data_IF_064154825903
#
_entry.id   IF_064154825903
#
_cell.length_a   1.000
_cell.length_b   1.000
_cell.length_c   1.000
_cell.angle_alpha   90.00
_cell.angle_beta   90.00
_cell.angle_gamma   90.00
#
_symmetry.space_group_name_H-M   'P 1'
#
loop_
_entity.id
_entity.type
_entity.pdbx_description
1 polymer ?
#
# COMPACT_ATOMS: atom_id res chain seq x y z
N UNK A 1 16.54 10.88 11.93
CA UNK A 1 15.52 10.22 10.73
C UNK A 1 14.57 10.03 11.31
N UNK A 2 13.22 9.25 10.92
CA UNK A 2 11.94 8.93 11.31
C UNK A 2 11.76 7.45 11.19
N UNK A 3 11.11 6.86 11.95
CA UNK A 3 10.16 5.35 11.69
C UNK A 3 8.69 5.55 11.76
N UNK A 4 8.29 5.25 10.37
CA UNK A 4 6.57 5.18 10.54
C UNK A 4 6.36 3.99 10.80
N UNK A 5 5.26 3.52 11.61
CA UNK A 5 4.80 2.57 11.77
C UNK A 5 3.10 2.32 11.70
N UNK A 6 2.71 1.29 10.85
CA UNK A 6 1.37 1.30 10.94
C UNK A 6 0.81 0.16 12.29
N UNK A 7 -0.42 0.74 13.10
CA UNK A 7 -0.50 0.02 14.47
C UNK A 7 -2.08 -0.53 14.48
N UNK A 8 -2.47 -1.03 14.94
CA UNK A 8 -3.33 -1.97 15.36
C UNK A 8 -4.94 -0.42 15.12
N UNK A 9 -5.63 -0.39 14.53
CA UNK A 9 -6.28 0.35 14.57
C UNK A 9 -5.78 1.74 12.82
N UNK A 10 -6.97 2.35 13.07
CA UNK A 10 -6.78 3.87 12.00
C UNK A 10 -6.47 4.56 12.14
N UNK A 11 -4.73 4.50 11.98
CA UNK A 11 -3.91 5.01 12.75
C UNK A 11 -2.22 4.58 12.40
N UNK A 12 -1.27 5.97 12.06
CA UNK A 12 -0.21 5.84 11.68
C UNK A 12 0.76 6.71 12.71
N UNK A 13 1.60 5.61 13.57
CA UNK A 13 2.57 6.20 14.31
C UNK A 13 3.77 6.81 13.73
N UNK A 14 4.73 7.87 14.25
CA UNK A 14 5.64 8.40 14.04
C UNK A 14 6.38 8.07 15.02
N UNK A 15 7.97 7.51 15.08
CA UNK A 15 8.92 7.74 15.54
C UNK A 15 10.10 8.77 15.57
N UNK A 16 10.99 8.79 16.49
CA UNK A 16 12.38 9.76 16.07
C UNK A 16 13.46 8.14 15.93
N UNK A 17 13.98 8.08 14.37
CA UNK A 17 14.86 7.55 14.45
C UNK A 17 15.89 6.87 15.57
N UNK A 18 16.00 7.49 16.34
CA UNK A 18 17.03 7.66 17.59
C UNK A 18 16.16 7.35 19.04
N UNK A 19 14.42 6.62 18.97
CA UNK A 19 13.96 6.52 19.85
C UNK A 19 14.15 5.23 20.59
N UNK A 20 14.21 4.66 21.42
CA UNK A 20 14.52 3.43 22.12
C UNK A 20 13.51 3.10 23.44
N UNK A 21 13.41 1.72 23.50
CA UNK A 21 12.47 1.72 24.51
C UNK A 21 10.78 1.70 24.38
N UNK A 22 10.54 2.76 25.78
CA UNK A 22 8.60 3.36 25.84
C UNK A 22 8.74 4.80 25.13
N UNK A 23 9.88 4.80 24.50
CA UNK A 23 9.55 6.17 23.59
C UNK A 23 8.38 6.57 22.81
N UNK A 24 7.57 7.69 23.19
CA UNK A 24 6.09 8.19 22.53
C UNK A 24 6.83 8.49 21.45
N UNK A 25 5.58 8.09 20.22
CA UNK A 25 5.82 8.49 19.04
C UNK A 25 5.52 10.11 19.26
N UNK A 26 6.55 10.51 18.33
CA UNK A 26 6.53 11.98 17.68
C UNK A 26 5.50 12.74 16.99
N UNK A 27 4.69 12.04 16.39
CA UNK A 27 3.58 12.58 15.36
C UNK A 27 2.63 11.10 15.47
N UNK A 28 1.62 11.07 15.35
CA UNK A 28 0.16 10.27 15.72
C UNK A 28 -0.42 10.65 14.38
N UNK A 29 -0.77 10.22 13.16
CA UNK A 29 -1.81 10.19 11.53
C UNK A 29 -3.10 9.88 12.21
N UNK A 30 -4.01 10.13 12.64
CA UNK A 30 -5.40 9.27 13.13
C UNK A 30 -6.30 10.24 13.24
N UNK A 31 -7.79 9.71 12.90
CA UNK A 31 -9.08 10.46 13.35
C UNK A 31 -9.55 11.01 11.54
N UNK A 32 -11.22 10.91 11.79
CA UNK A 32 -12.07 11.12 10.30
C UNK A 32 -11.56 11.35 9.41
N UNK A 33 -11.10 12.64 9.34
CA UNK A 33 -10.58 13.65 8.30
C UNK A 33 -9.24 13.09 7.25
N UNK A 34 -8.43 12.19 8.31
CA UNK A 34 -7.56 11.15 7.57
C UNK A 34 -7.93 10.18 6.58
N UNK A 35 -9.17 9.61 6.96
CA UNK A 35 -10.16 8.69 6.06
C UNK A 35 -9.02 7.32 6.49
N UNK A 36 -8.45 7.39 6.90
CA UNK A 36 -7.71 6.03 7.27
C UNK A 36 -8.24 5.08 7.88
N UNK A 37 -8.63 4.09 7.16
CA UNK A 37 -9.78 3.04 7.92
C UNK A 37 -8.77 1.78 8.12
N UNK A 38 -8.97 0.82 9.34
CA UNK A 38 -8.27 -0.43 9.90
C UNK A 38 -8.50 -1.30 8.57
N UNK A 39 -7.37 -2.52 8.80
CA UNK A 39 -8.10 -3.50 7.76
C UNK A 39 -8.30 -4.65 8.25
N UNK A 40 -8.80 -5.57 7.81
CA UNK A 40 -8.98 -7.02 8.01
C UNK A 40 -7.47 -7.65 8.47
N UNK A 41 -6.46 -7.26 8.57
CA UNK A 41 -5.33 -7.51 9.13
C UNK A 41 -5.09 -6.43 10.47
N UNK A 42 -5.83 -5.53 11.07
CA UNK A 42 -6.28 -4.77 12.03
C UNK A 42 -5.39 -3.38 11.82
N UNK A 43 -4.35 -2.95 10.76
CA UNK A 43 -3.30 -1.98 10.65
C UNK A 43 -3.49 -1.41 9.47
N UNK A 44 -3.53 -0.31 9.01
CA UNK A 44 -3.08 0.23 7.63
C UNK A 44 -1.84 -0.51 6.96
N UNK A 45 -1.69 -0.35 5.59
CA UNK A 45 -0.25 -0.34 4.70
C UNK A 45 0.11 1.13 4.77
N UNK A 46 2.01 1.05 4.97
CA UNK A 46 2.65 2.45 4.52
C UNK A 46 3.02 2.33 3.55
N UNK A 47 3.61 3.49 2.52
CA UNK A 47 5.25 3.36 1.86
C UNK A 47 5.37 5.11 2.14
N UNK A 48 6.64 5.04 2.04
CA UNK A 48 7.24 6.56 1.76
C UNK A 48 8.09 6.40 1.00
N UNK A 49 7.22 8.31 0.59
CA UNK A 49 7.90 8.91 -0.79
C UNK A 49 9.55 9.47 -0.76
N UNK A 50 10.43 9.65 0.02
CA UNK A 50 11.25 10.76 0.37
C UNK A 50 11.63 11.36 -1.02
N UNK A 51 11.65 11.32 -2.08
CA UNK A 51 11.65 12.17 -2.82
C UNK A 51 11.07 13.00 -3.31
N UNK A 52 9.98 12.82 -3.39
CA UNK A 52 8.91 13.23 -2.96
C UNK A 52 8.00 14.00 -2.19
N UNK A 53 8.53 13.37 -0.87
CA UNK A 53 8.21 13.83 0.28
C UNK A 53 6.84 13.64 0.74
N UNK A 54 6.55 12.22 0.73
CA UNK A 54 5.13 11.41 0.34
C UNK A 54 4.92 10.70 1.48
N UNK A 55 3.75 10.45 2.31
CA UNK A 55 3.37 8.99 2.93
C UNK A 55 2.08 8.78 2.41
N UNK A 56 2.57 6.99 1.58
CA UNK A 56 1.09 6.61 0.87
C UNK A 56 0.70 5.73 2.51
N UNK A 57 -0.87 5.76 2.26
CA UNK A 57 -0.91 4.55 3.66
C UNK A 57 -2.33 4.07 2.61
N UNK A 58 -2.20 2.76 2.88
CA UNK A 58 -2.98 1.87 2.29
C UNK A 58 -4.16 1.39 3.09
N UNK A 59 -5.47 1.87 2.98
CA UNK A 59 -6.60 1.87 4.03
C UNK A 59 -7.76 0.62 3.20
N UNK A 60 -7.77 -0.41 3.85
CA UNK A 60 -7.51 -1.78 3.00
C UNK A 60 -8.92 -2.34 3.83
N UNK A 61 -10.06 -1.51 5.02
CA UNK A 61 -11.01 -2.49 5.54
C UNK A 61 -12.34 -0.90 5.01
N UNK A 62 -12.25 -0.50 3.55
CA UNK A 62 -13.30 -0.15 2.58
C UNK A 62 -14.74 -0.82 2.76
N UNK A 63 -15.76 -0.09 2.08
CA UNK A 63 -17.36 -0.95 2.11
C UNK A 63 -17.02 -2.29 1.07
N UNK A 64 -18.10 -3.34 1.35
CA UNK A 64 -17.74 -4.34 0.57
C UNK A 64 -16.67 -5.27 1.47
N UNK A 65 -16.12 -5.46 2.46
CA UNK A 65 -15.33 -5.84 3.30
C UNK A 65 -15.79 -7.12 3.94
N UNK A 66 -17.12 -7.92 3.55
CA UNK A 66 -17.55 -8.49 4.21
C UNK A 66 -17.23 -9.83 3.69
N UNK A 67 -17.25 -10.99 3.94
CA UNK A 67 -17.50 -12.35 3.36
C UNK A 67 -18.79 -11.75 2.42
N UNK A 68 -18.53 -13.06 0.98
CA UNK A 68 -19.61 -12.78 0.53
C UNK A 68 -20.57 -13.86 0.93
N UNK A 69 -21.71 -14.25 0.34
CA UNK A 69 -22.25 -15.47 0.46
C UNK A 69 -21.44 -17.07 0.11
N UNK A 70 -20.28 -16.83 -0.79
CA UNK A 70 -19.59 -18.11 -1.41
C UNK A 70 -18.31 -18.25 -0.52
N UNK A 71 -17.87 -17.66 0.94
CA UNK A 71 -16.62 -17.75 1.88
C UNK A 71 -15.56 -17.06 0.58
N UNK A 72 -16.08 -16.46 -0.65
CA UNK A 72 -15.01 -15.82 -1.48
C UNK A 72 -14.84 -14.22 -0.05
N UNK A 73 -13.41 -13.86 0.09
CA UNK A 73 -13.46 -12.63 0.89
C UNK A 73 -13.59 -11.18 0.06
N UNK A 74 -15.21 -10.66 -0.24
CA UNK A 74 -15.27 -9.83 -0.98
C UNK A 74 -13.98 -8.59 0.05
N UNK A 75 -13.10 -8.50 -0.53
CA UNK A 75 -12.26 -7.50 -0.60
C UNK A 75 -12.62 -6.56 -0.66
N UNK A 76 -13.18 -5.54 0.52
CA UNK A 76 -13.96 -4.07 0.54
C UNK A 76 -13.02 -3.06 -0.43
N UNK A 77 -13.40 -2.94 -1.48
CA UNK A 77 -12.69 -1.77 -2.27
C UNK A 77 -11.67 -0.56 -1.58
N UNK A 78 -10.44 -0.94 -0.81
CA UNK A 78 -8.90 -0.35 -0.47
C UNK A 78 -8.98 1.16 -1.38
N UNK A 79 -8.56 2.06 -0.45
CA UNK A 79 -8.26 3.35 -0.50
C UNK A 79 -6.38 3.20 -0.93
N UNK A 80 -6.15 4.14 -1.67
CA UNK A 80 -4.55 4.57 -1.28
C UNK A 80 -4.54 5.97 -0.91
N UNK A 81 -4.12 6.49 0.28
CA UNK A 81 -4.42 8.16 0.62
C UNK A 81 -3.04 8.34 0.79
N UNK A 82 -3.06 9.39 -0.02
CA UNK A 82 -1.60 10.64 0.03
C UNK A 82 -1.43 11.55 0.85
N UNK A 83 0.07 11.39 2.00
CA UNK A 83 -0.11 12.33 2.87
C UNK A 83 1.28 13.23 1.90
N UNK A 84 1.35 14.63 2.97
CA UNK A 84 2.79 15.00 3.16
C UNK A 84 3.62 13.83 4.25
N UNK A 85 4.89 13.27 3.84
CA UNK A 85 5.35 13.06 4.93
C UNK A 85 5.12 13.44 6.19
N UNK A 86 5.01 14.28 6.28
CA UNK A 86 4.91 15.18 7.93
C UNK A 86 3.69 15.21 9.00
N UNK A 87 3.05 14.43 7.47
CA UNK A 87 1.26 14.61 8.29
C UNK A 87 0.99 14.31 10.06
N UNK A 88 0.24 14.87 10.36
CA UNK A 88 -0.03 14.00 12.14
C UNK A 88 -1.22 14.89 12.41
N UNK A 89 -1.95 14.25 13.36
CA UNK A 89 -3.35 14.81 13.69
C UNK A 89 -4.03 14.30 13.02
N UNK A 90 -5.44 14.87 12.74
CA UNK A 90 -6.45 14.85 11.75
C UNK A 90 -6.35 15.50 10.41
N UNK A 91 -4.99 15.26 9.69
CA UNK A 91 -4.43 16.03 8.83
C UNK A 91 -5.50 14.91 7.32
N UNK A 92 -5.71 16.02 6.40
CA UNK A 92 -6.53 15.39 5.39
C UNK A 92 -5.55 15.05 4.06
N UNK A 93 -5.97 13.51 3.63
CA UNK A 93 -5.26 13.50 2.62
C UNK A 93 -5.24 14.26 1.24
N UNK A 94 -4.11 14.75 0.76
CA UNK A 94 -3.62 15.90 -0.81
C UNK A 94 -4.55 14.76 -1.31
N UNK A 95 -4.31 13.71 -1.68
CA UNK A 95 -5.39 12.66 -2.59
C UNK A 95 -5.74 11.46 -2.18
N UNK A 96 -6.93 10.79 -2.80
CA UNK A 96 -7.22 9.55 -2.49
C UNK A 96 -7.78 8.95 -4.15
N UNK A 97 -6.96 7.87 -3.80
CA UNK A 97 -7.04 6.99 -5.29
C UNK A 97 -8.33 5.59 -4.48
N UNK A 98 -9.10 6.22 -5.15
CA UNK A 98 -10.31 5.21 -4.65
C UNK A 98 -11.51 4.93 -5.64
N UNK A 99 -11.98 3.94 -5.68
CA UNK A 99 -13.54 3.49 -6.66
C UNK A 99 -13.48 2.07 -7.54
N UNK A 100 -14.38 1.82 -8.20
CA UNK A 100 -14.80 0.70 -8.94
C UNK A 100 -13.52 0.02 -9.41
N UNK A 101 -12.76 1.33 -10.32
CA UNK A 101 -11.34 0.52 -11.61
C UNK A 101 -10.17 0.86 -10.79
N UNK A 102 -9.85 1.78 -9.20
CA UNK A 102 -8.67 1.76 -8.93
C UNK A 102 -8.34 0.10 -8.70
N UNK A 103 -8.77 -0.30 -8.28
CA UNK A 103 -8.63 -2.43 -8.31
C UNK A 103 -7.46 -2.69 -7.51
N UNK A 104 -7.36 -1.72 -6.25
CA UNK A 104 -6.29 -1.24 -4.85
C UNK A 104 -6.94 -2.60 -3.97
N UNK A 105 -6.04 -3.62 -3.72
CA UNK A 105 -6.49 -4.47 -2.73
C UNK A 105 -5.40 -5.74 -2.58
N UNK A 106 -5.78 -7.10 -1.89
CA UNK A 106 -4.82 -7.82 -1.86
C UNK A 106 -3.74 -7.88 -0.38
N UNK A 107 -2.69 -7.57 -1.47
CA UNK A 107 -0.94 -7.89 -0.36
C UNK A 107 -0.90 -6.69 0.68
N UNK A 108 -0.41 -7.33 1.04
CA UNK A 108 -0.06 -6.43 2.84
C UNK A 108 1.30 -5.57 2.50
N UNK A 109 1.54 -5.16 1.27
CA UNK A 109 2.47 -4.14 1.38
C UNK A 109 2.45 -2.92 0.32
N UNK A 110 2.92 -1.92 0.47
CA UNK A 110 3.25 -0.67 -0.70
C UNK A 110 5.13 -0.84 -0.61
N UNK A 111 5.12 -0.61 -2.18
CA UNK A 111 6.60 -0.33 -2.25
C UNK A 111 6.61 0.99 -2.57
N UNK A 112 7.53 2.05 -3.15
CA UNK A 112 7.42 3.58 -3.51
C UNK A 112 8.63 3.18 -4.70
N UNK A 113 8.32 3.54 -6.12
CA UNK A 113 9.29 4.17 -6.72
C UNK A 113 9.64 5.78 -6.87
N UNK A 114 10.39 6.62 -5.86
CA UNK A 114 10.59 7.88 -6.49
C UNK A 114 10.63 8.79 -7.19
N UNK A 115 11.50 7.68 -8.40
CA UNK A 115 12.38 8.75 -9.78
C UNK A 115 10.98 8.53 -10.67
N UNK A 116 10.05 7.77 -10.57
CA UNK A 116 9.37 7.88 -11.49
C UNK A 116 7.90 8.48 -11.13
N UNK A 117 7.91 8.68 -9.69
CA UNK A 117 6.04 8.82 -8.52
C UNK A 117 5.75 7.72 -8.75
N UNK A 118 5.90 6.30 -8.61
CA UNK A 118 5.35 5.08 -8.27
C UNK A 118 4.60 4.37 -7.16
N UNK A 119 3.49 4.22 -6.92
CA UNK A 119 3.06 3.00 -5.84
C UNK A 119 2.88 2.20 -6.25
N UNK A 120 3.52 1.20 -5.81
CA UNK A 120 3.37 -0.52 -6.28
C UNK A 120 3.13 -0.94 -5.14
N UNK A 121 1.61 -1.72 -5.35
CA UNK A 121 0.86 -2.51 -4.19
C UNK A 121 0.05 -3.50 -4.86
N UNK A 122 -0.59 -3.84 -3.74
CA UNK A 122 -1.28 -5.14 -4.06
C UNK A 122 -2.47 -5.07 -4.84
N UNK A 123 -3.07 -5.69 -6.29
CA UNK A 123 -3.87 -5.26 -7.05
C UNK A 123 -4.70 -6.73 -6.92
N UNK A 124 -6.49 -6.19 -6.87
CA UNK A 124 -7.24 -6.72 -7.27
C UNK A 124 -7.01 -8.54 -7.89
N UNK A 125 -7.66 -9.30 -7.80
CA UNK A 125 -7.32 -10.67 -8.57
C UNK A 125 -5.95 -11.51 -8.21
N UNK A 126 -4.54 -11.02 -7.10
CA UNK A 126 -4.13 -11.43 -6.07
C UNK A 126 -2.90 -10.70 -7.73
N UNK A 127 -2.99 -9.47 -8.06
CA UNK A 127 -2.01 -9.37 -9.18
C UNK A 127 -1.57 -7.86 -8.08
N UNK A 128 -0.16 -7.47 -9.00
CA UNK A 128 0.26 -6.06 -8.43
C UNK A 128 -0.11 -4.98 -9.48
N UNK A 129 -0.32 -4.09 -9.11
CA UNK A 129 -0.33 -2.51 -9.65
C UNK A 129 0.69 -1.74 -9.31
N UNK A 130 0.63 -0.74 -10.26
CA UNK A 130 1.56 0.72 -9.87
C UNK A 130 0.16 1.72 -10.34
N UNK A 131 0.53 2.40 -9.28
CA UNK A 131 -0.49 3.44 -9.47
C UNK A 131 0.34 5.14 -9.50
N UNK A 132 -0.08 6.15 -9.73
CA UNK A 132 1.05 7.48 -9.94
C UNK A 132 0.76 8.12 -8.12
N UNK A 133 1.75 8.77 -7.74
CA UNK A 133 1.71 9.68 -6.46
C UNK A 133 0.54 10.87 -7.31
N UNK A 134 0.73 11.05 -8.00
CA UNK A 134 -0.39 12.08 -8.88
C UNK A 134 -1.51 12.01 -9.64
N UNK A 135 -2.26 10.87 -9.41
CA UNK A 135 -3.07 9.77 -9.56
C UNK A 135 -4.26 10.65 -8.10
N UNK A 136 -5.52 10.38 -8.63
CA UNK A 136 -6.99 10.83 -7.47
C UNK A 136 -8.06 10.03 -8.37
N UNK A 137 -9.15 9.96 -7.06
CA UNK A 137 -10.68 9.23 -7.74
C UNK A 137 -10.35 8.02 -8.00
N UNK A 138 -11.19 7.68 -9.23
CA UNK A 138 -11.34 6.11 -9.65
C UNK A 138 -10.33 5.70 -10.46
N UNK A 139 -8.82 6.23 -9.89
CA UNK A 139 -7.48 5.78 -11.42
C UNK A 139 -7.50 4.37 -11.10
N UNK A 140 -7.60 3.75 -12.72
CA UNK A 140 -6.61 2.90 -12.65
C UNK A 140 -5.25 2.15 -11.87
N UNK A 141 -4.58 1.17 -11.75
CA UNK A 141 -3.17 1.02 -12.47
C UNK A 141 -3.03 1.22 -13.53
N UNK A 142 -1.84 1.97 -13.89
CA UNK A 142 -1.18 2.16 -15.11
C UNK A 142 -0.99 0.98 -15.49
N UNK A 143 -0.65 0.63 -15.02
CA UNK A 143 0.69 -1.12 -15.24
C UNK A 143 -0.12 -2.64 -14.26
N UNK A 144 -0.16 -3.32 -14.79
CA UNK A 144 -0.61 -4.68 -13.72
C UNK A 144 -0.29 -6.12 -14.11
N UNK A 145 0.41 -6.87 -12.74
CA UNK A 145 0.72 -7.94 -13.25
C UNK A 145 -0.19 -9.16 -12.85
N UNK A 146 -0.80 -9.50 -13.24
CA UNK A 146 -1.48 -11.02 -12.64
C UNK A 146 -0.70 -12.33 -12.40
N UNK A 147 -0.47 -11.85 -11.31
CA UNK A 147 1.13 -12.39 -10.35
C UNK A 147 -0.11 -13.99 -10.15
N UNK A 148 -1.19 -14.04 -9.51
CA UNK A 148 -2.00 -15.33 -9.03
C UNK A 148 -2.22 -15.82 -10.15
N UNK A 149 -2.80 -15.25 -11.75
CA UNK A 149 -3.25 -16.16 -12.60
C UNK A 149 -2.07 -16.57 -13.43
N UNK A 150 -1.47 -15.99 -13.69
CA UNK A 150 -0.16 -16.67 -14.67
C UNK A 150 0.65 -17.77 -13.64
N UNK A 151 1.06 -17.56 -12.36
CA UNK A 151 1.51 -18.46 -11.69
C UNK A 151 0.80 -19.43 -10.47
N UNK A 152 -0.12 -19.29 -10.05
CA UNK A 152 -1.12 -19.59 -9.69
C UNK A 152 -1.04 -19.00 -8.07
N UNK A 153 0.16 -18.73 -7.80
CA UNK A 153 0.75 -18.17 -6.65
C UNK A 153 -0.15 -16.71 -6.05
N UNK A 154 -0.28 -16.52 -4.61
CA UNK A 154 -0.38 -15.36 -4.23
C UNK A 154 0.14 -14.55 -3.47
N UNK A 155 0.65 -13.13 -3.99
CA UNK A 155 1.45 -12.47 -3.03
C UNK A 155 1.58 -12.55 -1.81
N UNK A 156 2.68 -11.98 -1.46
CA UNK A 156 2.12 -11.81 0.19
C UNK A 156 2.89 -10.49 0.23
N UNK A 157 4.06 -10.69 -0.46
CA UNK A 157 5.63 -9.29 -0.30
C UNK A 157 6.15 -8.91 -1.38
N UNK A 158 6.40 -8.06 -1.51
CA UNK A 158 7.00 -7.43 -2.78
C UNK A 158 8.00 -6.25 -2.55
N UNK A 159 9.54 -6.70 -3.24
CA UNK A 159 10.71 -5.97 -3.50
C UNK A 159 10.76 -5.38 -5.08
N UNK A 160 11.28 -4.29 -5.34
CA UNK A 160 11.78 -3.64 -6.47
C UNK A 160 13.10 -4.23 -6.43
N UNK A 161 13.93 -4.27 -7.56
CA UNK A 161 15.28 -3.86 -7.72
C UNK A 161 15.53 -3.01 -9.75
N UNK A 162 15.50 -1.95 -9.47
CA UNK A 162 15.43 -0.93 -10.34
C UNK A 162 17.02 -1.26 -11.34
N UNK A 163 17.38 -1.73 -11.15
CA UNK A 163 18.83 -1.80 -11.77
C UNK A 163 18.70 -2.80 -12.95
N UNK A 164 17.77 -4.42 -12.43
CA UNK A 164 17.91 -5.12 -13.17
C UNK A 164 15.94 -4.95 -13.83
N UNK A 165 15.51 -4.21 -13.59
CA UNK A 165 14.20 -4.05 -13.55
C UNK A 165 13.20 -4.84 -13.35
N UNK A 166 13.42 -5.38 -11.99
CA UNK A 166 12.84 -6.60 -11.68
C UNK A 166 11.78 -6.21 -10.35
N UNK A 167 10.56 -6.65 -10.34
CA UNK A 167 9.52 -6.84 -9.28
C UNK A 167 9.98 -8.26 -8.62
N UNK A 168 10.54 -9.06 -7.40
CA UNK A 168 10.62 -9.83 -6.77
C UNK A 168 9.28 -10.27 -6.02
N UNK A 169 9.27 -11.19 -6.09
CA UNK A 169 7.46 -11.66 -5.36
C UNK A 169 7.73 -13.06 -4.13
N UNK A 170 7.53 -12.60 -2.60
CA UNK A 170 7.49 -13.40 -2.19
C UNK A 170 6.12 -14.31 -1.84
N UNK A 171 5.88 -15.68 -2.02
CA UNK A 171 4.49 -16.11 -1.32
C UNK A 171 4.61 -17.08 -0.44
N UNK A 172 4.21 -16.67 1.06
CA UNK A 172 4.19 -17.52 2.39
C UNK A 172 3.62 -18.76 2.10
N UNK A 173 2.42 -18.74 1.46
CA UNK A 173 1.44 -19.78 0.91
C UNK A 173 1.82 -20.86 0.15
N UNK A 174 3.34 -20.90 -0.35
CA UNK A 174 3.78 -21.62 -1.50
C UNK A 174 5.44 -21.85 -1.23
N UNK A 175 5.53 -21.01 -0.23
CA UNK A 175 7.43 -21.01 0.13
C UNK A 175 8.07 -20.73 -1.32
N UNK A 176 7.70 -19.92 -2.30
CA UNK A 176 8.55 -19.56 -3.41
C UNK A 176 8.63 -18.08 -3.13
N UNK A 177 9.67 -17.71 -3.99
CA UNK A 177 10.03 -16.29 -4.34
C UNK A 177 9.90 -16.59 -5.88
N UNK A 178 9.28 -15.57 -6.37
CA UNK A 178 8.72 -15.15 -7.97
C UNK A 178 9.68 -14.05 -8.42
N UNK A 179 10.44 -13.81 -9.70
CA UNK A 179 10.64 -12.81 -10.41
C UNK A 179 10.54 -12.55 -11.85
N UNK A 180 9.82 -11.09 -11.85
CA UNK A 180 9.27 -10.91 -13.19
C UNK A 180 9.75 -9.52 -13.54
N UNK A 181 10.40 -9.54 -15.04
CA UNK A 181 10.47 -8.28 -15.17
C UNK A 181 9.35 -6.94 -15.75
N UNK A 182 9.59 -6.02 -15.31
CA UNK A 182 8.85 -5.04 -15.12
C UNK A 182 9.71 -3.57 -15.87
N UNK A 183 9.80 -3.73 -17.01
CA UNK A 183 11.05 -2.43 -17.15
C UNK A 183 10.11 -1.07 -17.42
N UNK A 184 8.70 -1.62 -17.77
CA UNK A 184 7.83 0.09 -18.22
C UNK A 184 7.79 0.90 -16.64
N UNK A 185 8.00 0.58 -15.45
CA UNK A 185 8.03 1.20 -14.14
C UNK A 185 9.01 1.59 -13.65
N UNK A 186 10.20 1.29 -14.73
CA UNK A 186 12.00 1.84 -14.39
C UNK A 186 12.23 3.32 -15.27
N UNK A 187 11.82 2.53 -16.79
CA UNK A 187 12.41 3.09 -18.11
C UNK A 187 11.78 5.30 -18.02
#
# INVERSE_FOLDING_TARGET
GEIIIPVAGPKVLVFSRESNGDAAPIRVLAGPDTQIRGSRRGHPLVGVDPVNNLLIVGSTGGEGGGRDSNGESARGRGALLIFDRTASGNTKPKAVIQGPNTAFGGVGQIQTYPPKGWIIAGALGGGIGAWSIHDSGDAPPRWKIPVRQITGVAPSGVALDPVHKELIIASGARNVLLTFSWPEIFE
#
